data_IF_185696678866
#
_entry.id   IF_185696678866
#
_cell.length_a   1.000
_cell.length_b   1.000
_cell.length_c   1.000
_cell.angle_alpha   90.00
_cell.angle_beta   90.00
_cell.angle_gamma   90.00
#
_symmetry.space_group_name_H-M   'P 1'
#
loop_
_entity.id
_entity.type
_entity.pdbx_description
1 polymer ?
#
# COMPACT_ATOMS: atom_id res chain seq x y z
N UNK A 1 -11.06 10.27 -15.42
CA UNK A 1 -11.32 9.53 -14.72
C UNK A 1 -12.52 10.81 -13.85
N UNK A 2 -13.73 10.19 -13.62
CA UNK A 2 -14.60 11.19 -12.75
C UNK A 2 -14.61 10.73 -11.22
N UNK A 3 -13.89 11.76 -10.50
CA UNK A 3 -13.86 11.65 -9.48
C UNK A 3 -14.90 10.63 -8.26
N UNK A 4 -16.25 10.94 -9.04
CA UNK A 4 -17.28 10.29 -7.84
C UNK A 4 -17.58 8.58 -8.46
N UNK A 5 -16.59 8.12 -9.45
CA UNK A 5 -16.56 6.97 -9.58
C UNK A 5 -16.09 5.97 -8.79
N UNK A 6 -14.83 6.97 -8.21
CA UNK A 6 -14.10 5.93 -7.24
C UNK A 6 -14.21 5.75 -6.07
N UNK A 7 -15.06 6.69 -5.55
CA UNK A 7 -15.76 6.44 -4.05
C UNK A 7 -16.45 5.48 -4.28
N UNK A 8 -16.76 4.89 -5.37
CA UNK A 8 -18.17 3.92 -5.10
C UNK A 8 -17.34 2.36 -5.51
N UNK A 9 -16.09 2.26 -5.45
CA UNK A 9 -15.72 1.05 -5.63
C UNK A 9 -14.25 1.02 -3.96
N UNK A 10 -14.46 1.46 -3.53
CA UNK A 10 -13.69 1.45 -2.09
C UNK A 10 -12.34 1.93 -2.43
N UNK A 11 -12.40 2.87 -3.07
CA UNK A 11 -11.05 2.97 -3.29
C UNK A 11 -9.82 2.33 -4.13
N UNK A 12 -10.36 1.30 -4.52
CA UNK A 12 -9.06 0.53 -5.44
C UNK A 12 -9.68 0.13 -6.83
N UNK A 13 -8.72 0.54 -7.70
CA UNK A 13 -8.34 0.11 -8.98
C UNK A 13 -7.39 -0.59 -9.62
N UNK A 14 -7.89 -1.76 -10.67
CA UNK A 14 -7.24 -3.27 -11.33
C UNK A 14 -6.79 -2.43 -12.55
N UNK A 15 -5.51 -2.63 -12.66
CA UNK A 15 -4.40 -2.34 -14.34
C UNK A 15 -4.22 -3.72 -14.70
N UNK A 16 -4.95 -4.08 -15.80
CA UNK A 16 -4.61 -5.55 -15.95
C UNK A 16 -4.19 -5.55 -17.40
N UNK A 17 -3.17 -6.50 -18.01
CA UNK A 17 -2.59 -6.08 -19.39
C UNK A 17 -1.72 -7.37 -19.18
N UNK A 18 -1.01 -7.63 -20.83
CA UNK A 18 -0.34 -8.72 -21.41
C UNK A 18 1.21 -8.49 -20.55
N UNK A 19 2.16 -9.20 -20.47
CA UNK A 19 3.56 -8.93 -20.53
C UNK A 19 3.89 -7.74 -21.08
N UNK A 20 4.79 -6.60 -21.17
CA UNK A 20 5.25 -5.46 -21.54
C UNK A 20 4.20 -4.61 -22.03
N UNK A 21 2.79 -4.67 -21.79
CA UNK A 21 1.89 -3.32 -22.29
C UNK A 21 1.95 -2.53 -21.64
N UNK A 22 3.15 -2.12 -20.97
CA UNK A 22 3.53 -0.71 -20.36
C UNK A 22 2.84 -0.32 -19.10
N UNK A 23 2.36 -1.54 -18.18
CA UNK A 23 1.66 -1.15 -17.07
C UNK A 23 2.04 -0.36 -15.88
N UNK A 24 3.54 -1.15 -16.05
CA UNK A 24 4.65 -0.17 -14.86
C UNK A 24 5.00 0.78 -15.12
N UNK A 25 5.23 1.04 -16.54
CA UNK A 25 5.49 2.78 -17.01
C UNK A 25 4.19 3.72 -16.92
N UNK A 26 3.28 3.12 -17.11
CA UNK A 26 1.63 3.83 -16.87
C UNK A 26 1.94 4.39 -15.56
N UNK A 27 2.12 3.52 -14.44
CA UNK A 27 1.98 3.68 -12.99
C UNK A 27 2.79 4.44 -12.33
N UNK A 28 3.77 4.39 -13.01
CA UNK A 28 5.45 5.08 -12.76
C UNK A 28 4.96 6.79 -13.62
N UNK A 29 4.15 6.44 -14.54
CA UNK A 29 3.64 8.21 -15.26
C UNK A 29 2.60 8.95 -14.18
N UNK A 30 1.89 8.16 -14.44
CA UNK A 30 0.57 8.74 -13.09
C UNK A 30 1.06 9.05 -11.96
N UNK A 31 1.84 8.04 -11.47
CA UNK A 31 2.90 8.69 -9.89
C UNK A 31 3.69 9.94 -10.21
N UNK A 32 4.69 10.33 -10.96
CA UNK A 32 5.27 11.07 -11.67
C UNK A 32 4.71 12.67 -11.42
N UNK A 33 3.72 12.30 -12.32
CA UNK A 33 2.40 13.49 -12.33
C UNK A 33 1.83 13.87 -11.09
N UNK A 34 1.31 12.41 -10.53
CA UNK A 34 0.69 13.27 -9.31
C UNK A 34 1.51 13.67 -8.22
N UNK A 35 2.58 13.59 -8.03
CA UNK A 35 3.87 14.17 -7.17
C UNK A 35 4.02 15.66 -7.71
N UNK A 36 3.70 16.27 -8.79
CA UNK A 36 3.42 17.12 -9.42
C UNK A 36 3.03 18.38 -9.03
N UNK A 37 1.26 17.84 -9.17
CA UNK A 37 0.40 18.47 -9.10
C UNK A 37 -0.53 18.76 -7.81
N UNK A 38 0.21 17.77 -6.80
CA UNK A 38 -0.50 17.31 -5.62
C UNK A 38 0.23 17.32 -4.37
N UNK A 39 0.83 18.36 -4.03
CA UNK A 39 2.26 18.12 -2.69
C UNK A 39 1.59 17.76 -1.23
N UNK A 40 0.08 17.89 -1.52
CA UNK A 40 -0.67 17.68 -0.14
C UNK A 40 -1.19 16.26 0.00
N UNK A 41 -0.77 15.19 -1.14
CA UNK A 41 -0.76 13.96 -1.74
C UNK A 41 0.02 13.03 -0.64
N UNK A 42 -0.17 12.04 0.25
CA UNK A 42 0.90 10.66 0.31
C UNK A 42 0.74 9.86 -1.03
N UNK A 43 1.99 9.63 -1.16
CA UNK A 43 2.21 9.04 -2.45
C UNK A 43 2.81 7.94 -2.05
N UNK A 44 2.39 6.50 -1.82
CA UNK A 44 3.01 5.45 -1.57
C UNK A 44 3.36 4.07 -2.76
N UNK A 45 4.13 3.98 -3.08
CA UNK A 45 4.46 2.64 -3.86
C UNK A 45 5.06 1.38 -3.34
N UNK A 46 4.72 0.05 -4.00
CA UNK A 46 5.70 -1.46 -3.90
C UNK A 46 5.57 -1.91 -5.33
N UNK A 47 6.52 -2.27 -5.34
CA UNK A 47 6.43 -2.77 -6.95
C UNK A 47 7.32 -4.55 -6.73
N UNK A 48 6.44 -5.60 -6.72
CA UNK A 48 6.85 -6.72 -6.60
C UNK A 48 7.91 -7.45 -7.61
N UNK A 49 8.98 -7.89 -6.63
CA UNK A 49 10.08 -8.58 -7.85
C UNK A 49 10.56 -10.20 -7.28
N UNK A 50 9.84 -10.84 -8.44
CA UNK A 50 10.16 -12.32 -8.03
C UNK A 50 11.40 -12.70 -7.89
N UNK A 51 12.53 -12.18 -8.41
CA UNK A 51 13.96 -12.06 -8.59
C UNK A 51 14.34 -11.57 -7.61
N UNK A 52 13.99 -10.42 -6.54
CA UNK A 52 14.51 -10.06 -5.90
C UNK A 52 14.80 -10.55 -4.42
N UNK A 53 15.34 -9.73 -3.59
CA UNK A 53 15.29 -9.92 -2.33
C UNK A 53 14.42 -10.53 -1.48
N UNK A 54 14.73 -11.27 -0.16
CA UNK A 54 13.11 -11.68 0.04
C UNK A 54 12.24 -10.81 0.26
N UNK A 55 12.51 -9.66 0.62
CA UNK A 55 11.50 -8.62 1.29
C UNK A 55 10.87 -8.18 -0.52
N UNK A 56 11.62 -7.85 -1.37
CA UNK A 56 10.63 -7.61 -2.76
C UNK A 56 9.96 -8.29 -3.67
N UNK A 57 9.81 -9.61 -2.52
CA UNK A 57 8.96 -10.34 -3.16
C UNK A 57 7.81 -10.91 -1.93
N UNK A 58 7.64 -10.65 -1.02
CA UNK A 58 7.12 -10.71 -0.08
C UNK A 58 5.73 -10.04 0.64
N UNK A 59 4.54 -9.82 0.95
CA UNK A 59 3.96 -9.05 1.65
C UNK A 59 4.19 -8.58 3.31
N UNK A 60 5.27 -9.03 3.59
CA UNK A 60 5.97 -8.54 4.83
C UNK A 60 6.62 -7.19 4.32
N UNK A 61 7.40 -7.20 3.14
CA UNK A 61 8.65 -6.22 2.59
C UNK A 61 7.27 -5.85 1.82
N UNK A 62 6.06 -5.42 1.80
CA UNK A 62 4.83 -4.36 1.23
C UNK A 62 5.11 -3.73 2.23
N UNK A 63 4.14 -4.36 3.30
CA UNK A 63 3.80 -3.36 5.03
C UNK A 63 4.98 -2.47 5.25
N UNK A 64 6.00 -3.28 5.39
CA UNK A 64 7.45 -2.61 5.79
C UNK A 64 7.64 -1.14 5.16
N UNK A 65 7.46 -1.48 3.83
CA UNK A 65 7.61 -0.42 3.22
C UNK A 65 6.73 0.73 2.95
N UNK A 66 5.22 0.31 2.86
CA UNK A 66 3.99 1.02 2.88
C UNK A 66 4.55 2.04 4.78
N UNK A 67 4.51 1.09 5.18
CA UNK A 67 4.79 2.01 6.90
C UNK A 67 6.06 3.12 6.93
N UNK A 68 6.77 2.53 6.43
CA UNK A 68 8.13 3.33 6.10
C UNK A 68 7.87 4.30 5.33
N UNK A 69 6.77 4.60 3.94
CA UNK A 69 6.67 5.42 3.35
C UNK A 69 5.70 6.44 3.78
N UNK A 70 5.11 6.27 4.62
CA UNK A 70 4.12 6.81 5.56
C UNK A 70 4.35 7.56 6.75
N UNK A 71 4.97 7.07 6.93
CA UNK A 71 6.17 7.77 8.34
C UNK A 71 7.82 8.69 8.01
N UNK A 72 7.54 8.77 6.56
CA UNK A 72 8.57 9.80 5.97
C UNK A 72 7.65 10.70 5.58
N UNK A 73 6.49 10.20 5.21
CA UNK A 73 5.98 11.36 4.75
C UNK A 73 5.39 12.47 5.76
N UNK A 74 4.76 11.62 7.08
CA UNK A 74 4.55 12.35 8.45
C UNK A 74 5.56 12.00 9.34
N UNK A 75 6.64 13.10 9.24
CA UNK A 75 7.17 12.09 10.51
C UNK A 75 6.81 12.07 11.90
N UNK A 76 5.78 13.36 12.10
CA UNK A 76 5.09 13.21 13.55
C UNK A 76 4.26 11.67 13.90
N UNK A 77 3.52 10.90 12.66
CA UNK A 77 2.73 9.32 13.20
C UNK A 77 4.34 8.78 13.93
N UNK A 78 5.66 8.92 13.80
CA UNK A 78 6.70 7.87 14.53
C UNK A 78 6.48 8.21 16.24
N UNK A 79 6.06 9.56 16.49
CA UNK A 79 5.98 9.62 18.10
C UNK A 79 3.91 9.25 18.18
N UNK A 80 3.16 9.43 17.59
CA UNK A 80 1.84 9.27 17.98
C UNK A 80 1.06 7.59 17.57
N UNK A 81 2.02 6.96 16.81
CA UNK A 81 1.60 5.61 16.69
C UNK A 81 2.15 5.01 17.95
N UNK A 82 1.03 3.81 18.01
CA UNK A 82 1.74 2.71 19.02
C UNK A 82 2.96 2.35 19.31
N UNK A 83 3.50 2.61 18.05
CA UNK A 83 5.06 1.56 18.01
C UNK A 83 5.81 2.02 19.18
N UNK A 84 5.37 3.67 19.34
CA UNK A 84 6.11 3.63 20.86
C UNK A 84 5.82 2.65 22.00
N UNK A 85 4.71 2.28 21.96
CA UNK A 85 4.22 1.65 23.36
C UNK A 85 4.43 -0.42 22.87
N UNK A 86 4.60 -0.64 21.43
CA UNK A 86 5.24 -1.71 21.18
C UNK A 86 6.90 -1.96 21.31
N UNK A 87 7.78 -0.91 21.10
CA UNK A 87 8.84 -0.46 21.47
C UNK A 87 9.15 -0.96 23.07
N UNK A 88 7.92 -0.48 24.16
CA UNK A 88 8.35 -0.41 25.33
C UNK A 88 8.19 -2.02 25.89
N UNK A 89 6.86 -2.43 24.98
CA UNK A 89 6.69 -3.89 25.25
C UNK A 89 7.80 -5.02 25.68
N UNK A 90 8.36 -4.53 24.40
CA UNK A 90 9.10 -5.43 23.74
C UNK A 90 10.38 -5.26 24.41
N UNK A 91 11.00 -4.32 24.84
CA UNK A 91 12.14 -3.57 25.11
C UNK A 91 12.57 -4.91 26.54
N UNK A 92 11.75 -5.12 26.98
CA UNK A 92 11.85 -6.11 28.39
C UNK A 92 12.38 -7.77 27.76
N UNK A 93 12.11 -8.13 26.89
CA UNK A 93 12.38 -9.97 26.48
C UNK A 93 12.76 -10.05 25.02
N UNK A 94 12.34 -9.18 24.23
CA UNK A 94 13.32 -10.00 23.12
C UNK A 94 12.93 -8.73 22.19
N UNK A 95 13.87 -8.15 21.01
CA UNK A 95 13.45 -7.17 20.18
C UNK A 95 12.65 -7.54 19.50
N UNK A 96 12.11 -6.61 18.53
CA UNK A 96 10.74 -6.11 18.12
C UNK A 96 10.75 -7.34 16.52
N UNK A 97 9.85 -8.44 17.03
CA UNK A 97 9.38 -9.48 15.66
C UNK A 97 8.71 -8.43 14.67
N UNK A 98 8.82 -7.84 13.65
CA UNK A 98 7.79 -7.08 12.81
C UNK A 98 6.95 -8.10 11.91
N UNK A 99 6.01 -8.61 12.45
CA UNK A 99 5.39 -9.45 11.78
C UNK A 99 4.10 -8.59 10.87
N UNK A 100 3.49 -9.59 10.29
CA UNK A 100 2.11 -8.98 9.24
C UNK A 100 0.99 -8.13 9.94
N UNK A 101 0.94 -8.88 11.29
CA UNK A 101 -0.07 -8.44 11.91
C UNK A 101 0.01 -6.82 12.07
N UNK A 102 1.75 -7.19 13.19
CA UNK A 102 1.56 -5.55 13.84
C UNK A 102 1.89 -4.52 12.52
N UNK A 103 2.53 -4.93 11.52
CA UNK A 103 2.61 -3.69 10.52
C UNK A 103 1.16 -3.50 9.77
N UNK A 104 0.16 -4.53 9.95
CA UNK A 104 -1.14 -4.09 9.68
C UNK A 104 -1.46 -2.71 10.92
N UNK A 105 -1.60 -3.37 11.78
CA UNK A 105 -1.60 -2.66 12.71
C UNK A 105 -1.43 -1.05 12.94
N UNK A 106 -0.53 -0.96 12.70
CA UNK A 106 0.21 0.57 12.42
C UNK A 106 0.08 1.04 11.26
N UNK A 107 -0.06 0.25 9.93
CA UNK A 107 -0.82 0.99 8.53
C UNK A 107 -1.95 1.58 8.84
N UNK A 108 -3.19 0.84 9.98
CA UNK A 108 -4.45 1.61 10.16
C UNK A 108 -4.50 2.39 10.99
N UNK A 109 -3.83 2.52 12.07
CA UNK A 109 -3.28 3.97 12.87
C UNK A 109 -2.64 5.23 12.41
N UNK A 110 -1.83 4.95 10.90
CA UNK A 110 -1.29 5.70 10.38
C UNK A 110 -2.44 6.35 9.34
N UNK A 111 -3.25 5.51 8.81
CA UNK A 111 -4.47 6.57 8.35
C UNK A 111 -5.41 7.03 8.73
N UNK A 112 -5.90 6.40 9.93
CA UNK A 112 -6.65 6.82 10.59
C UNK A 112 -6.27 8.39 10.96
N UNK A 113 -4.54 8.99 11.58
CA UNK A 113 -4.41 9.89 11.53
C UNK A 113 -3.98 10.89 10.62
N UNK A 114 -3.74 10.54 8.93
CA UNK A 114 -3.15 10.86 8.11
C UNK A 114 -4.31 12.04 7.60
N UNK A 115 -3.98 13.54 7.73
CA UNK A 115 -4.93 14.29 7.33
C UNK A 115 -5.13 14.47 6.01
N UNK A 116 -3.99 13.83 4.76
CA UNK A 116 -3.87 14.32 3.83
C UNK A 116 -4.38 12.69 2.75
N UNK A 117 -4.92 13.22 1.65
CA UNK A 117 -5.19 11.81 1.25
C UNK A 117 -4.13 11.48 0.80
N UNK A 118 -4.25 9.97 0.18
CA UNK A 118 -3.24 8.63 0.05
C UNK A 118 -3.25 7.90 -1.55
N UNK A 119 -2.62 7.90 -2.03
CA UNK A 119 -2.53 7.15 -3.18
C UNK A 119 -1.46 6.30 -3.01
N UNK A 120 -1.71 5.08 -3.31
CA UNK A 120 -1.21 3.69 -3.23
C UNK A 120 -0.53 2.87 -4.38
N UNK A 121 0.70 2.61 -4.88
CA UNK A 121 1.14 2.13 -6.41
C UNK A 121 1.05 0.37 -5.91
N UNK A 122 0.64 -0.52 -6.22
CA UNK A 122 1.02 -2.00 -5.74
C UNK A 122 1.00 -2.57 -7.30
N UNK A 123 2.63 -3.21 -7.56
CA UNK A 123 2.75 -3.69 -9.10
C UNK A 123 3.21 -5.18 -9.21
N UNK A 124 2.48 -5.76 -9.96
CA UNK A 124 3.46 -7.25 -9.83
C UNK A 124 2.79 -8.52 -8.96
N UNK A 125 1.06 -8.15 -8.80
CA UNK A 125 0.96 -9.06 -7.68
C UNK A 125 0.37 -10.31 -8.11
N UNK A 126 0.51 -10.59 -9.27
CA UNK A 126 0.65 -12.16 -10.25
C UNK A 126 2.03 -12.23 -9.58
N UNK A 127 3.22 -11.99 -8.75
CA UNK A 127 3.83 -12.77 -8.11
C UNK A 127 3.95 -12.71 -6.84
N UNK A 128 3.18 -12.59 -6.59
CA UNK A 128 2.89 -13.44 -4.85
C UNK A 128 1.74 -14.55 -4.89
N UNK A 129 1.58 -15.23 -3.91
CA UNK A 129 0.59 -16.15 -3.96
C UNK A 129 -0.89 -16.12 -3.57
N UNK A 130 -1.27 -16.71 -4.31
CA UNK A 130 -3.46 -16.59 -4.28
C UNK A 130 -3.36 -16.13 -3.25
N UNK A 131 -3.17 -17.12 -1.99
CA UNK A 131 -3.42 -16.57 -0.60
C UNK A 131 -3.24 -15.53 -0.43
N UNK A 132 -1.72 -15.12 -0.15
CA UNK A 132 -1.56 -13.56 0.25
C UNK A 132 -1.56 -12.27 -0.42
N UNK A 133 -2.09 -12.76 -1.85
CA UNK A 133 -3.06 -11.70 -2.38
C UNK A 133 -4.24 -11.29 -2.14
N UNK A 134 -5.38 -12.06 -1.24
CA UNK A 134 -6.65 -12.33 -1.26
C UNK A 134 -6.64 -11.46 0.23
N UNK A 135 -5.60 -11.53 1.31
CA UNK A 135 -5.38 -11.22 2.39
C UNK A 135 -5.11 -9.80 2.04
N UNK A 136 -3.68 -9.75 1.23
CA UNK A 136 -3.98 -8.52 0.67
C UNK A 136 -4.70 -7.24 0.19
N UNK A 137 -5.16 -8.11 -0.39
CA UNK A 137 -6.61 -7.25 -1.30
C UNK A 137 -7.66 -6.61 0.28
N UNK A 138 -8.09 -7.88 0.96
CA UNK A 138 -8.99 -7.78 1.83
C UNK A 138 -7.99 -6.60 2.81
N UNK A 139 -6.94 -6.55 3.36
CA UNK A 139 -6.61 -5.43 3.79
C UNK A 139 -6.33 -4.17 3.21
N UNK A 140 -6.61 -3.88 1.96
CA UNK A 140 -6.64 -2.58 1.13
C UNK A 140 -7.96 -2.06 1.40
N UNK A 141 -8.61 -3.09 0.98
CA UNK A 141 -10.03 -2.59 1.25
C UNK A 141 -10.44 -1.99 2.06
N UNK A 142 -10.36 -2.46 2.95
CA UNK A 142 -10.31 -1.99 5.10
C UNK A 142 -9.80 -0.97 5.19
N UNK A 143 -8.91 -0.45 4.50
CA UNK A 143 -8.04 1.10 4.63
C UNK A 143 -8.75 1.90 3.86
N UNK A 144 -9.37 1.53 3.09
CA UNK A 144 -10.38 2.36 2.26
C UNK A 144 -11.42 2.66 2.70
N UNK A 145 -12.39 1.95 3.74
CA UNK A 145 -12.82 2.05 4.31
C UNK A 145 -12.79 3.23 5.58
N UNK A 146 -11.79 2.91 6.02
CA UNK A 146 -11.08 3.68 7.26
C UNK A 146 -10.73 4.74 7.12
N UNK A 147 -10.32 5.09 5.87
CA UNK A 147 -9.98 6.34 5.38
C UNK A 147 -10.87 7.67 5.45
N UNK A 148 -12.00 6.92 4.13
CA UNK A 148 -13.65 7.55 4.15
C UNK A 148 -14.15 8.07 5.46
N UNK A 149 -13.92 7.17 6.48
CA UNK A 149 -14.81 7.12 7.56
C UNK A 149 -14.01 8.10 8.81
N UNK A 150 -12.50 8.56 8.45
CA UNK A 150 -11.74 9.32 8.62
C UNK A 150 -11.79 10.86 7.95
N UNK A 151 -12.59 10.86 6.54
CA UNK A 151 -12.81 11.70 5.45
C UNK A 151 -11.69 12.22 4.57
N UNK A 152 -10.65 11.41 4.71
CA UNK A 152 -9.40 11.14 3.94
C UNK A 152 -9.31 10.12 2.53
N UNK A 153 -9.34 10.32 1.93
CA UNK A 153 -9.33 10.03 0.56
C UNK A 153 -8.26 8.45 0.38
N UNK A 154 -8.62 7.51 -0.10
CA UNK A 154 -7.34 6.67 -0.56
C UNK A 154 -7.67 5.64 -1.63
N UNK A 155 -6.69 5.42 -1.74
CA UNK A 155 -7.27 5.56 -4.08
C UNK A 155 -5.98 4.15 -4.07
N UNK A 156 -6.07 2.83 -4.36
CA UNK A 156 -5.11 1.98 -4.01
C UNK A 156 -4.78 1.34 -5.90
N UNK A 157 -4.25 1.30 -6.51
CA UNK A 157 -3.79 1.03 -7.82
C UNK A 157 -3.28 -0.60 -8.11
N UNK A 158 -3.73 -1.82 -7.79
CA UNK A 158 -3.30 -2.60 -8.54
C UNK A 158 -2.83 -3.32 -10.18
N UNK A 159 -1.84 -3.73 -9.81
CA UNK A 159 -1.55 -4.33 -11.38
C UNK A 159 -0.71 -5.79 -11.33
N UNK A 160 -1.33 -6.39 -12.06
CA UNK A 160 -1.51 -8.07 -12.94
C UNK A 160 -1.43 -8.02 -14.32
N UNK A 161 -0.80 -8.73 -14.35
CA UNK A 161 -0.32 -9.67 -15.72
C UNK A 161 -1.42 -10.71 -16.30
N UNK A 162 -2.28 -10.40 -17.33
CA UNK A 162 -2.87 -11.33 -17.87
C UNK A 162 -2.26 -12.26 -18.70
N UNK A 163 -2.48 -13.69 -18.81
CA UNK A 163 -1.53 -14.55 -19.60
C UNK A 163 -3.07 -15.06 -19.90
N UNK A 164 -3.47 -15.04 -21.38
CA UNK A 164 -3.82 -15.30 -22.62
C UNK A 164 -3.33 -16.83 -22.41
N UNK A 165 -4.38 -17.89 -22.24
CA UNK A 165 -4.01 -19.26 -22.86
C UNK A 165 -4.66 -18.91 -23.66
N UNK A 166 -3.96 -18.82 -24.99
CA UNK A 166 -4.59 -19.34 -26.49
C UNK A 166 -4.97 -20.93 -26.20
N UNK A 167 -6.14 -21.19 -25.73
CA UNK A 167 -6.95 -22.35 -26.52
C UNK A 167 -6.65 -22.55 -27.98
#
# INVERSE_FOLDING_TARGET
MEPGKIRQHGGLLWIKGKPGSGKSTLMKFILESSWKENQDQAILSFFFHARGHDLEKSTAGLYRSILSQILTYDPKLKITLSLNRHLRLFSQDSGIKWTNELLKELIEEAIERLTSSVVCFIDALDECKDDEVRDMVAFFERLGELAIANGVGLLVCFSVVIILISH
#
